data_IF_231180531973
#
_entry.id   IF_231180531973
#
_cell.length_a   1.000
_cell.length_b   1.000
_cell.length_c   1.000
_cell.angle_alpha   90.00
_cell.angle_beta   90.00
_cell.angle_gamma   90.00
#
_symmetry.space_group_name_H-M   'P 1'
#
loop_
_entity.id
_entity.type
_entity.pdbx_description
1 polymer ?
#
# COMPACT_ATOMS: atom_id res chain seq x y z
N UNK A 1 0.92 11.91 0.82
CA UNK A 1 2.52 11.85 0.57
C UNK A 1 3.44 11.67 1.36
N UNK A 2 3.16 12.97 2.57
CA UNK A 2 3.95 12.77 3.79
C UNK A 2 3.69 11.63 4.06
N UNK A 3 2.71 11.19 5.31
CA UNK A 3 2.22 10.43 6.19
C UNK A 3 2.80 9.29 5.20
N UNK A 4 3.17 8.69 4.14
CA UNK A 4 3.32 7.28 3.74
C UNK A 4 5.23 7.89 3.86
N UNK A 5 5.17 8.72 3.25
CA UNK A 5 7.08 8.98 3.52
C UNK A 5 7.59 8.65 4.90
N UNK A 6 6.60 8.83 6.17
CA UNK A 6 7.30 8.39 7.39
C UNK A 6 7.08 7.21 7.58
N UNK A 7 6.57 6.14 6.80
CA UNK A 7 6.51 5.07 7.24
C UNK A 7 7.50 4.22 6.11
N UNK A 8 8.10 4.92 5.11
CA UNK A 8 8.78 3.97 4.21
C UNK A 8 10.03 3.76 4.40
N UNK A 9 10.94 4.17 5.05
CA UNK A 9 12.15 3.23 5.88
C UNK A 9 11.65 1.86 6.55
N UNK A 10 10.32 1.86 7.43
CA UNK A 10 10.18 0.80 7.79
C UNK A 10 9.84 -0.35 6.37
N UNK A 11 8.86 -0.02 5.67
CA UNK A 11 8.54 -0.69 4.20
C UNK A 11 10.04 -1.19 3.98
N UNK A 12 10.84 -0.41 3.42
CA UNK A 12 11.99 -0.73 3.34
C UNK A 12 13.05 -1.94 3.98
N UNK A 13 12.88 -1.47 5.12
CA UNK A 13 13.57 -2.45 6.09
C UNK A 13 12.95 -3.92 6.36
N UNK A 14 11.23 -4.01 5.73
CA UNK A 14 10.72 -5.62 5.31
C UNK A 14 11.33 -6.14 4.01
N UNK A 15 11.74 -5.41 3.11
CA UNK A 15 12.38 -5.67 1.97
C UNK A 15 11.03 -5.12 1.02
N UNK A 16 10.52 -4.85 0.89
CA UNK A 16 9.29 -4.09 0.25
C UNK A 16 9.66 -2.98 -0.50
N UNK A 17 8.82 -2.57 -1.49
CA UNK A 17 9.06 -1.23 -2.23
C UNK A 17 7.86 -0.21 -2.24
N UNK A 18 7.78 0.95 -1.94
CA UNK A 18 6.73 1.92 -2.28
C UNK A 18 6.46 2.51 -3.56
N UNK A 19 5.72 2.14 -4.58
CA UNK A 19 5.51 3.18 -5.77
C UNK A 19 4.41 3.81 -5.50
N UNK A 20 4.40 5.21 -5.56
CA UNK A 20 3.26 6.12 -5.76
C UNK A 20 2.64 6.72 -7.18
N UNK A 21 1.59 6.70 -7.23
CA UNK A 21 1.37 6.74 -8.73
C UNK A 21 0.26 7.47 -9.11
N UNK A 22 0.27 8.21 -10.00
CA UNK A 22 -1.04 9.24 -10.48
C UNK A 22 -0.80 9.57 -11.80
N UNK A 23 -1.73 10.13 -12.38
CA UNK A 23 -2.13 10.12 -14.14
C UNK A 23 -1.46 11.65 -14.13
N UNK A 24 -0.83 12.57 -13.41
CA UNK A 24 0.05 13.37 -13.71
C UNK A 24 1.23 13.65 -13.99
N UNK A 25 2.13 14.34 -14.88
CA UNK A 25 3.10 13.92 -16.00
C UNK A 25 4.40 14.12 -14.70
N UNK A 26 5.83 13.20 -15.35
CA UNK A 26 7.49 13.48 -14.25
C UNK A 26 7.32 14.67 -13.99
N UNK A 27 7.26 15.83 -14.90
CA UNK A 27 7.81 17.16 -14.87
C UNK A 27 6.38 17.63 -13.55
N UNK A 28 5.75 17.43 -13.21
CA UNK A 28 4.44 17.93 -12.42
C UNK A 28 5.05 17.21 -11.19
N UNK A 29 5.41 16.08 -10.82
CA UNK A 29 6.14 15.37 -9.73
C UNK A 29 7.17 16.38 -9.81
N UNK A 30 8.44 16.58 -10.30
CA UNK A 30 9.38 16.91 -10.16
C UNK A 30 8.96 18.76 -9.40
N UNK A 31 8.36 19.09 -10.12
CA UNK A 31 7.82 20.51 -9.69
C UNK A 31 7.17 20.37 -8.21
N UNK A 32 5.99 19.59 -8.17
CA UNK A 32 5.49 19.09 -6.92
C UNK A 32 6.45 18.99 -5.43
N UNK A 33 7.63 18.43 -5.86
CA UNK A 33 8.69 18.13 -4.95
C UNK A 33 9.56 19.24 -4.50
N UNK A 34 9.60 19.90 -5.29
CA UNK A 34 10.06 21.09 -5.55
C UNK A 34 10.08 22.26 -4.61
N UNK A 35 8.07 22.54 -4.48
CA UNK A 35 7.37 23.33 -3.84
C UNK A 35 6.92 23.25 -2.96
N UNK A 36 6.36 21.83 -3.13
CA UNK A 36 5.79 21.69 -1.49
C UNK A 36 6.74 21.02 -0.49
N UNK A 37 6.34 21.47 0.52
CA UNK A 37 7.26 21.54 2.23
C UNK A 37 6.97 20.08 2.71
N UNK A 38 5.50 19.35 1.87
CA UNK A 38 5.54 18.34 2.20
C UNK A 38 5.61 16.67 1.62
N UNK A 39 6.36 17.48 0.41
CA UNK A 39 6.92 16.24 -0.46
C UNK A 39 8.35 16.25 -0.48
N UNK A 40 8.83 17.10 0.17
CA UNK A 40 10.46 18.10 0.22
C UNK A 40 11.47 16.28 0.27
N UNK A 41 11.03 15.79 1.58
CA UNK A 41 11.81 14.63 2.10
C UNK A 41 10.82 13.28 1.32
N UNK A 42 10.41 13.20 0.56
CA UNK A 42 9.49 11.87 -0.24
C UNK A 42 11.17 11.47 -0.99
N UNK A 43 11.07 10.28 -0.56
CA UNK A 43 12.07 9.24 -1.44
C UNK A 43 11.87 8.56 -2.43
N UNK A 44 10.47 7.83 -1.77
CA UNK A 44 9.81 6.82 -3.26
C UNK A 44 10.33 7.08 -4.31
N UNK A 45 9.78 6.10 -5.25
CA UNK A 45 9.30 6.69 -6.83
C UNK A 45 8.01 6.96 -7.05
N UNK A 46 8.07 7.83 -7.47
CA UNK A 46 6.36 8.63 -8.08
C UNK A 46 7.01 8.12 -9.67
N UNK A 47 5.61 7.83 -10.24
CA UNK A 47 5.43 6.98 -11.24
C UNK A 47 4.25 7.70 -11.79
N UNK A 48 4.83 8.33 -13.06
CA UNK A 48 3.18 9.28 -14.08
C UNK A 48 2.66 7.73 -14.97
N UNK A 49 1.40 7.98 -14.67
CA UNK A 49 0.18 6.87 -15.75
C UNK A 49 -0.39 7.96 -16.35
N UNK A 50 0.40 8.85 -17.24
CA UNK A 50 -0.58 9.85 -18.10
C UNK A 50 -0.99 8.94 -19.05
N UNK A 51 -0.90 7.84 -19.80
CA UNK A 51 -1.68 7.23 -20.39
C UNK A 51 -2.82 6.73 -20.04
N UNK A 52 -2.90 6.65 -18.46
CA UNK A 52 -4.17 5.57 -17.45
C UNK A 52 -4.22 4.52 -17.79
N UNK A 53 -3.10 3.60 -18.36
CA UNK A 53 -2.85 2.32 -18.80
C UNK A 53 -2.87 1.99 -17.18
N UNK A 54 -2.27 1.81 -16.19
CA UNK A 54 -1.84 1.51 -14.85
C UNK A 54 -3.24 1.96 -14.70
N UNK A 55 -4.07 3.15 -13.76
CA UNK A 55 -5.21 3.20 -13.18
C UNK A 55 -6.42 2.16 -13.97
N UNK A 56 -6.09 2.44 -15.34
CA UNK A 56 -7.53 1.70 -15.65
C UNK A 56 -7.17 0.20 -15.91
N UNK A 57 -6.14 -0.74 -15.68
CA UNK A 57 -5.57 -2.38 -15.44
C UNK A 57 -5.71 -2.71 -14.23
N UNK A 58 -5.63 -1.21 -13.28
CA UNK A 58 -5.89 -1.57 -11.72
C UNK A 58 -7.63 -1.18 -11.28
N UNK A 59 -8.21 -0.48 -12.22
CA UNK A 59 -9.58 -0.29 -12.45
C UNK A 59 -9.57 0.76 -10.92
N UNK A 60 -9.28 1.49 -11.34
CA UNK A 60 -9.24 2.76 -9.99
C UNK A 60 -8.94 4.34 -10.81
N UNK A 61 -9.04 4.09 -12.61
CA UNK A 61 -9.78 5.57 -12.70
C UNK A 61 -10.87 5.81 -12.69
N UNK A 62 -10.84 7.37 -12.44
CA UNK A 62 -12.08 7.93 -12.64
C UNK A 62 -12.30 8.62 -13.93
N UNK A 63 -13.26 8.00 -14.77
CA UNK A 63 -13.00 8.54 -16.14
C UNK A 63 -13.74 9.54 -16.27
N UNK A 64 -14.30 10.64 -15.15
CA UNK A 64 -15.10 11.38 -15.45
C UNK A 64 -13.82 13.18 -15.01
N UNK A 65 -13.17 12.69 -14.14
CA UNK A 65 -12.02 13.19 -13.89
C UNK A 65 -10.75 13.33 -14.47
N UNK A 66 -10.56 11.86 -14.91
CA UNK A 66 -9.37 11.64 -15.76
C UNK A 66 -7.95 11.23 -14.42
N UNK A 67 -8.68 11.56 -12.84
CA UNK A 67 -7.86 11.38 -11.72
C UNK A 67 -8.02 9.69 -11.63
N UNK A 68 -7.17 9.18 -10.58
CA UNK A 68 -7.34 7.89 -10.06
C UNK A 68 -8.03 8.36 -8.68
N UNK A 69 -8.95 7.18 -8.35
CA UNK A 69 -9.51 7.10 -6.66
C UNK A 69 -8.43 6.78 -6.01
N UNK A 70 -8.01 6.86 -4.40
CA UNK A 70 -7.59 6.76 -3.05
C UNK A 70 -7.20 5.59 -3.40
N UNK A 71 -6.35 4.27 -4.11
CA UNK A 71 -6.60 3.48 -4.19
C UNK A 71 -4.96 2.69 -3.32
N UNK A 72 -4.73 1.81 -2.71
CA UNK A 72 -3.42 1.04 -2.16
C UNK A 72 -3.43 -0.46 -2.44
N UNK A 73 -2.34 -0.71 -3.34
CA UNK A 73 -2.28 -2.03 -3.61
C UNK A 73 -1.05 -2.75 -2.82
N UNK A 74 -1.02 -4.21 -2.20
CA UNK A 74 -0.11 -5.12 -1.54
C UNK A 74 -0.03 -6.15 -2.53
N UNK A 75 1.15 -6.16 -2.94
CA UNK A 75 1.43 -7.41 -4.14
C UNK A 75 2.73 -7.79 -3.23
N UNK A 76 2.62 -9.59 -3.80
CA UNK A 76 3.50 -10.39 -3.53
C UNK A 76 4.95 -10.54 -4.86
N UNK A 77 5.65 -10.69 -4.39
CA UNK A 77 6.67 -11.59 -5.61
C UNK A 77 6.29 -11.97 -6.73
N UNK A 78 5.24 -13.21 -6.38
CA UNK A 78 4.77 -13.71 -7.25
C UNK A 78 3.65 -12.60 -7.98
N UNK A 79 3.91 -11.82 -7.80
CA UNK A 79 2.84 -10.14 -8.65
C UNK A 79 2.02 -10.70 -8.45
N UNK A 80 0.99 -10.65 -7.37
CA UNK A 80 -0.31 -11.23 -6.74
C UNK A 80 -0.40 -10.40 -6.40
N UNK A 81 -1.77 -10.02 -6.36
CA UNK A 81 -2.46 -8.55 -5.62
C UNK A 81 -2.64 -9.58 -4.01
N UNK A 82 -2.39 -9.62 -2.98
CA UNK A 82 -2.63 -9.82 -1.79
C UNK A 82 -3.77 -8.97 -0.73
N UNK A 83 -3.80 -7.47 -0.96
CA UNK A 83 -4.77 -6.92 -0.33
C UNK A 83 -4.91 -5.64 -0.72
N UNK A 84 -6.46 -5.02 -1.42
CA UNK A 84 -6.32 -3.80 -2.04
C UNK A 84 -7.48 -2.92 -1.23
N UNK A 85 -6.71 -1.69 -0.61
CA UNK A 85 -7.86 -0.67 -0.39
C UNK A 85 -8.49 0.21 -1.20
N UNK A 86 -9.56 0.85 -1.34
CA UNK A 86 -10.09 2.04 -2.41
C UNK A 86 -10.92 2.66 -1.01
N UNK A 87 -10.47 4.03 -0.93
CA UNK A 87 -11.40 5.20 -0.23
C UNK A 87 -11.71 5.96 -1.34
N UNK A 88 -12.75 6.66 -0.79
CA UNK A 88 -13.90 7.78 -1.64
C UNK A 88 -12.56 9.13 -1.37
N UNK A 89 -12.85 10.02 -2.32
CA UNK A 89 -12.02 11.23 -2.23
C UNK A 89 -11.92 11.99 -0.83
N UNK A 90 -12.89 11.58 0.40
CA UNK A 90 -13.31 12.61 1.17
C UNK A 90 -12.68 11.69 2.18
N UNK A 91 -12.16 10.80 2.13
CA UNK A 91 -11.09 10.02 3.15
C UNK A 91 -9.76 9.61 2.79
N UNK A 92 -9.22 10.03 3.61
CA UNK A 92 -8.02 9.78 4.02
C UNK A 92 -7.25 8.06 3.99
N UNK A 93 -6.61 7.99 3.94
CA UNK A 93 -5.75 6.39 3.79
C UNK A 93 -5.54 6.08 5.51
N UNK A 94 -5.61 5.22 6.02
CA UNK A 94 -5.17 4.76 6.90
C UNK A 94 -3.62 4.15 6.80
N UNK A 95 -2.37 5.09 7.30
CA UNK A 95 -1.60 4.60 7.00
C UNK A 95 -0.55 3.50 8.00
N UNK A 96 -0.61 3.90 9.55
CA UNK A 96 -1.12 2.49 10.06
C UNK A 96 -1.76 0.93 10.14
N UNK A 97 -2.57 0.85 9.35
CA UNK A 97 -3.06 -0.23 8.38
C UNK A 97 -2.29 -0.66 6.97
N UNK A 98 -1.10 0.05 6.89
CA UNK A 98 -0.79 -0.17 5.52
C UNK A 98 0.77 -1.05 6.08
N UNK A 99 1.10 -0.58 7.40
CA UNK A 99 2.34 -1.15 7.74
C UNK A 99 1.86 -2.60 8.38
N UNK A 100 0.27 -2.48 9.30
CA UNK A 100 0.06 -3.45 10.03
C UNK A 100 -0.31 -4.90 8.75
N UNK A 101 -0.61 -4.47 7.90
CA UNK A 101 -1.08 -5.64 6.69
C UNK A 101 0.05 -5.42 5.97
N UNK A 102 1.10 -5.13 6.24
CA UNK A 102 2.65 -5.88 5.41
C UNK A 102 3.41 -6.36 6.41
N UNK A 103 3.30 -6.17 8.04
CA UNK A 103 3.51 -6.90 8.60
C UNK A 103 2.88 -8.62 8.93
N UNK A 104 1.66 -8.32 8.96
CA UNK A 104 0.90 -9.36 8.92
C UNK A 104 1.37 -10.58 7.93
N UNK A 105 1.46 -9.88 6.41
CA UNK A 105 2.08 -11.03 5.26
C UNK A 105 3.53 -11.60 5.77
N UNK A 106 4.77 -10.56 6.15
CA UNK A 106 5.84 -10.96 6.91
C UNK A 106 5.66 -12.21 7.94
N UNK A 107 4.92 -11.77 9.11
CA UNK A 107 4.32 -12.96 10.13
C UNK A 107 3.93 -14.21 9.80
N UNK A 108 2.72 -14.23 8.68
CA UNK A 108 2.76 -15.20 7.99
C UNK A 108 3.63 -16.42 7.30
N UNK A 109 4.53 -15.53 6.12
CA UNK A 109 6.10 -15.84 5.71
C UNK A 109 6.77 -16.32 6.83
N UNK A 110 6.74 -15.98 7.58
CA UNK A 110 7.65 -16.16 8.64
C UNK A 110 7.33 -17.73 9.69
N UNK A 111 6.22 -17.60 10.35
CA UNK A 111 5.84 -18.74 11.48
C UNK A 111 5.04 -19.70 10.42
N UNK A 112 4.47 -19.50 9.45
CA UNK A 112 3.22 -20.28 8.95
C UNK A 112 2.05 -20.00 9.56
N UNK A 113 1.73 -18.97 10.47
CA UNK A 113 0.76 -19.08 10.97
C UNK A 113 -0.41 -17.38 10.36
N UNK A 114 -1.56 -17.58 9.98
CA UNK A 114 -2.35 -16.48 10.03
C UNK A 114 -2.33 -15.19 10.95
N UNK A 115 -3.02 -13.99 10.58
CA UNK A 115 -3.07 -12.86 11.20
C UNK A 115 -4.82 -12.97 12.14
N UNK A 116 -5.19 -12.99 12.83
CA UNK A 116 -6.29 -12.66 13.25
C UNK A 116 -6.92 -11.54 12.60
N UNK A 117 -8.32 -11.09 13.18
CA UNK A 117 -8.74 -10.16 12.68
C UNK A 117 -8.97 -9.43 13.94
N UNK A 118 -8.42 -8.01 13.75
CA UNK A 118 -7.20 -6.75 14.95
C UNK A 118 -5.78 -7.54 14.79
N UNK A 119 -5.12 -8.48 14.62
CA UNK A 119 -4.23 -8.62 15.16
C UNK A 119 -3.19 -7.18 14.80
N UNK A 120 -2.13 -7.05 15.84
CA UNK A 120 -1.14 -6.47 15.21
C UNK A 120 0.19 -6.73 15.91
N UNK A 121 1.44 -6.42 15.45
CA UNK A 121 2.57 -7.25 15.78
C UNK A 121 2.82 -6.98 17.48
N UNK A 122 3.40 -8.84 17.91
CA UNK A 122 3.78 -9.07 18.96
C UNK A 122 2.25 -9.70 19.29
N UNK A 123 1.03 -9.86 18.57
CA UNK A 123 0.73 -11.06 19.02
C UNK A 123 0.43 -12.44 18.54
N UNK A 124 -0.13 -13.25 18.98
CA UNK A 124 0.38 -14.98 18.84
C UNK A 124 -0.52 -14.73 17.07
N UNK A 125 -0.15 -15.66 16.28
CA UNK A 125 -1.42 -15.84 14.99
C UNK A 125 -2.43 -17.21 14.93
N UNK A 126 -2.71 -17.15 13.83
CA UNK A 126 -3.40 -18.69 13.90
C UNK A 126 -2.88 -20.02 13.32
N UNK A 127 -2.85 -20.52 13.67
CA UNK A 127 -2.97 -22.08 13.24
C UNK A 127 -3.30 -22.72 12.45
N UNK A 128 -2.95 -22.68 11.39
CA UNK A 128 -3.24 -23.37 9.91
C UNK A 128 -3.70 -24.98 10.19
N UNK A 129 -3.52 -26.08 11.15
CA UNK A 129 -3.62 -27.14 11.41
C UNK A 129 -5.18 -27.53 11.12
N UNK A 130 -5.89 -28.23 10.57
CA UNK A 130 -7.18 -28.50 10.02
C UNK A 130 -8.09 -29.73 11.15
N UNK A 131 -7.01 -30.06 12.16
CA UNK A 131 -7.39 -30.25 13.45
C UNK A 131 -7.78 -28.96 14.93
N UNK A 132 -7.42 -27.90 14.15
CA UNK A 132 -8.09 -26.58 15.41
C UNK A 132 -8.79 -26.36 14.70
N UNK A 133 -9.74 -26.63 13.87
CA UNK A 133 -11.25 -25.95 13.28
C UNK A 133 -12.31 -26.15 14.13
N UNK A 134 -12.92 -24.92 14.62
CA UNK A 134 -14.20 -24.93 15.73
C UNK A 134 -13.27 -24.38 17.02
N UNK A 135 -12.46 -24.49 17.38
CA UNK A 135 -11.26 -24.69 18.49
C UNK A 135 -10.89 -23.17 18.93
N UNK A 136 -11.31 -22.40 18.52
CA UNK A 136 -10.77 -20.59 18.36
C UNK A 136 -11.70 -19.65 18.59
#
# INVERSE_FOLDING_TARGET
MAAVAAIYPFIKAMDAELLAISTDSVYSHVVFKETSPSLKHVTYPMLSDRNHGISKAYRVLDSSTGASYRASFFINPGQIIKAKLVYAAEVGRNIPEHLRILQGFHHAEQTGQDVPANWVPGQPGISQDPSKIGTI
#
